data_IF_589802130801
#
_entry.id   IF_589802130801
#
_cell.length_a   1.000
_cell.length_b   1.000
_cell.length_c   1.000
_cell.angle_alpha   90.00
_cell.angle_beta   90.00
_cell.angle_gamma   90.00
#
_symmetry.space_group_name_H-M   'P 1'
#
loop_
_entity.id
_entity.type
_entity.pdbx_description
1 polymer ?
#
# COMPACT_ATOMS: atom_id res chain seq x y z
N UNK A 1 -18.85 -32.35 -6.33
CA UNK A 1 -18.01 -31.50 -7.08
C UNK A 1 -18.81 -30.87 -8.47
N UNK A 2 -19.88 -32.04 -9.10
CA UNK A 2 -20.34 -31.87 -10.61
C UNK A 2 -21.52 -30.62 -10.45
N UNK A 3 -22.06 -30.26 -9.21
CA UNK A 3 -23.10 -29.53 -9.17
C UNK A 3 -22.70 -28.36 -8.95
N UNK A 4 -21.67 -28.36 -8.31
CA UNK A 4 -20.79 -27.38 -8.04
C UNK A 4 -20.33 -26.24 -9.76
N UNK A 5 -19.63 -26.93 -10.53
CA UNK A 5 -18.48 -26.90 -12.10
C UNK A 5 -20.26 -26.46 -12.86
N UNK A 6 -21.61 -27.55 -12.61
CA UNK A 6 -23.00 -26.96 -12.97
C UNK A 6 -22.95 -25.71 -12.94
N UNK A 7 -22.82 -25.51 -12.18
CA UNK A 7 -23.41 -23.82 -11.52
C UNK A 7 -22.56 -22.72 -11.84
N UNK A 8 -21.13 -23.18 -12.10
CA UNK A 8 -20.04 -22.26 -12.37
C UNK A 8 -20.44 -21.80 -13.75
N UNK A 9 -21.01 -22.62 -14.73
CA UNK A 9 -21.22 -22.44 -16.03
C UNK A 9 -22.08 -21.54 -16.25
N UNK A 10 -23.28 -21.43 -15.17
CA UNK A 10 -24.12 -20.55 -15.69
C UNK A 10 -24.52 -19.30 -15.07
N UNK A 11 -23.70 -19.64 -13.51
CA UNK A 11 -23.69 -18.38 -12.87
C UNK A 11 -21.89 -18.21 -11.70
N UNK A 12 -20.91 -17.98 -12.88
CA UNK A 12 -19.44 -18.29 -12.34
C UNK A 12 -19.50 -17.76 -10.71
N UNK A 13 -20.22 -16.66 -10.40
CA UNK A 13 -20.15 -15.69 -8.84
C UNK A 13 -20.60 -17.03 -8.01
N UNK A 14 -21.78 -17.07 -8.43
CA UNK A 14 -22.52 -18.42 -7.17
C UNK A 14 -21.63 -19.67 -7.37
N UNK A 15 -21.06 -20.08 -8.75
CA UNK A 15 -20.38 -21.27 -8.63
C UNK A 15 -19.30 -21.42 -7.83
N UNK A 16 -18.80 -20.19 -7.84
CA UNK A 16 -17.07 -19.73 -6.58
C UNK A 16 -17.81 -20.02 -5.20
N UNK A 17 -19.16 -19.28 -4.53
CA UNK A 17 -19.38 -19.45 -3.51
C UNK A 17 -19.53 -20.79 -3.04
N UNK A 18 -19.96 -22.05 -3.90
CA UNK A 18 -20.31 -23.43 -3.63
C UNK A 18 -18.79 -23.83 -2.72
N UNK A 19 -17.90 -23.31 -3.79
CA UNK A 19 -16.63 -24.05 -3.40
C UNK A 19 -15.85 -24.03 -2.48
N UNK A 20 -16.10 -21.96 -1.85
CA UNK A 20 -15.95 -21.68 -0.58
C UNK A 20 -16.56 -21.99 0.65
N UNK A 21 -17.93 -21.56 0.45
CA UNK A 21 -18.91 -22.71 1.82
C UNK A 21 -18.77 -23.96 2.08
N UNK A 22 -18.42 -25.15 1.14
CA UNK A 22 -18.84 -26.22 1.25
C UNK A 22 -17.51 -26.61 2.32
N UNK A 23 -18.21 -27.49 2.74
CA UNK A 23 -17.91 -28.19 4.06
C UNK A 23 -16.36 -28.95 3.65
N UNK A 24 -16.62 -29.57 2.86
CA UNK A 24 -15.43 -30.18 2.14
C UNK A 24 -14.13 -29.13 1.11
N UNK A 25 -14.56 -28.03 1.41
CA UNK A 25 -13.39 -27.26 0.37
C UNK A 25 -11.73 -27.34 1.14
N UNK A 26 -11.38 -27.89 2.14
CA UNK A 26 -10.40 -28.09 2.96
C UNK A 26 -9.67 -29.34 1.56
N UNK A 27 -10.44 -30.16 1.48
CA UNK A 27 -10.25 -31.74 0.99
C UNK A 27 -10.23 -31.72 -0.89
N UNK A 28 -10.45 -30.38 -1.43
CA UNK A 28 -10.38 -29.62 -2.99
C UNK A 28 -8.98 -29.51 -2.89
N UNK A 29 -8.43 -29.89 -4.24
CA UNK A 29 -7.12 -29.31 -4.96
C UNK A 29 -7.40 -27.93 -5.19
N UNK A 30 -6.63 -26.95 -4.70
CA UNK A 30 -7.18 -25.35 -5.28
C UNK A 30 -6.43 -24.94 -6.45
N UNK A 31 -5.19 -26.14 -6.95
CA UNK A 31 -5.00 -25.84 -8.38
C UNK A 31 -5.92 -26.16 -9.45
N UNK A 32 -6.33 -27.51 -9.16
CA UNK A 32 -7.46 -27.82 -10.31
C UNK A 32 -8.43 -27.08 -10.36
N UNK A 33 -9.03 -26.66 -9.05
CA UNK A 33 -10.22 -25.84 -9.44
C UNK A 33 -9.54 -24.53 -9.80
N UNK A 34 -8.40 -23.59 -9.55
CA UNK A 34 -8.11 -22.33 -10.09
C UNK A 34 -7.97 -22.71 -11.85
N UNK A 35 -7.34 -23.33 -12.15
CA UNK A 35 -6.97 -23.88 -13.53
C UNK A 35 -8.62 -23.66 -14.23
N UNK A 36 -9.51 -24.55 -14.17
CA UNK A 36 -10.92 -24.21 -14.24
C UNK A 36 -11.84 -23.19 -14.25
N UNK A 37 -11.07 -22.00 -12.88
CA UNK A 37 -11.91 -20.81 -12.98
C UNK A 37 -10.67 -19.79 -13.83
N UNK A 38 -10.32 -20.08 -14.07
CA UNK A 38 -8.83 -19.10 -14.84
C UNK A 38 -10.13 -18.88 -15.83
N UNK A 39 -10.80 -19.78 -16.82
CA UNK A 39 -11.65 -19.52 -18.08
C UNK A 39 -12.58 -18.54 -17.68
N UNK A 40 -12.59 -18.45 -17.01
CA UNK A 40 -14.26 -17.08 -16.09
C UNK A 40 -13.59 -15.51 -16.29
N UNK A 41 -14.17 -14.76 -15.59
CA UNK A 41 -13.54 -13.72 -15.56
C UNK A 41 -12.63 -13.44 -14.10
N UNK A 42 -12.11 -12.56 -13.99
CA UNK A 42 -10.98 -11.98 -13.19
C UNK A 42 -11.76 -12.26 -11.67
N UNK A 43 -12.60 -11.39 -11.76
CA UNK A 43 -13.73 -11.80 -10.30
C UNK A 43 -13.42 -13.25 -9.60
N UNK A 44 -14.29 -14.08 -10.47
CA UNK A 44 -14.28 -15.43 -10.01
C UNK A 44 -13.09 -16.11 -9.49
N UNK A 45 -11.67 -16.19 -10.25
CA UNK A 45 -10.64 -16.67 -10.08
C UNK A 45 -10.27 -15.86 -8.60
N UNK A 46 -9.84 -14.47 -8.28
CA UNK A 46 -10.21 -13.35 -7.35
C UNK A 46 -10.58 -14.12 -6.05
N UNK A 47 -11.86 -14.23 -6.30
CA UNK A 47 -12.76 -14.34 -4.56
C UNK A 47 -12.44 -15.93 -4.08
N UNK A 48 -11.91 -17.06 -5.36
CA UNK A 48 -11.30 -18.00 -4.37
C UNK A 48 -9.89 -17.84 -4.04
N UNK A 49 -8.97 -17.38 -4.67
CA UNK A 49 -7.58 -16.82 -4.31
C UNK A 49 -7.98 -16.07 -2.81
N UNK A 50 -8.65 -15.18 -2.81
CA UNK A 50 -9.11 -14.39 -1.33
C UNK A 50 -9.50 -15.52 -0.88
N UNK A 51 -9.90 -16.51 -0.53
CA UNK A 51 -10.63 -17.75 0.46
C UNK A 51 -8.96 -17.96 0.79
N UNK A 52 -8.24 -18.78 0.29
CA UNK A 52 -7.37 -19.41 0.17
C UNK A 52 -6.49 -18.53 0.79
N UNK A 53 -6.32 -17.33 0.51
CA UNK A 53 -5.21 -16.23 1.25
C UNK A 53 -5.32 -15.89 2.84
N UNK A 54 -6.80 -15.00 2.94
CA UNK A 54 -7.46 -14.92 3.92
C UNK A 54 -7.81 -15.58 5.17
N UNK A 55 -8.69 -16.70 4.42
CA UNK A 55 -9.46 -17.35 5.40
C UNK A 55 -8.35 -19.20 5.49
N UNK A 56 -8.34 -19.77 4.35
CA UNK A 56 -7.15 -20.65 4.83
C UNK A 56 -5.66 -20.22 4.91
N UNK A 57 -5.91 -19.07 5.31
CA UNK A 57 -3.96 -18.64 5.69
C UNK A 57 -3.08 -19.62 4.76
N UNK A 58 -3.35 -19.68 3.41
CA UNK A 58 -2.10 -20.71 3.22
C UNK A 58 -0.78 -20.00 2.54
N UNK A 59 0.40 -20.40 2.94
CA UNK A 59 1.72 -19.87 3.06
C UNK A 59 2.20 -20.18 1.68
N UNK A 60 1.47 -20.78 0.74
CA UNK A 60 1.92 -20.45 -0.69
C UNK A 60 2.34 -19.22 -1.27
N UNK A 61 3.55 -19.20 -1.98
CA UNK A 61 3.43 -17.66 -2.54
C UNK A 61 3.08 -17.73 -4.21
N UNK A 62 2.70 -18.63 -4.37
CA UNK A 62 2.22 -18.30 -5.86
C UNK A 62 0.69 -18.38 -5.92
N UNK A 63 -0.44 -18.36 -4.61
CA UNK A 63 -1.82 -17.71 -4.56
C UNK A 63 -1.38 -16.28 -4.22
N UNK A 64 -0.83 -15.31 -3.32
CA UNK A 64 -0.60 -14.70 -3.06
C UNK A 64 -0.02 -13.39 -4.23
N UNK A 65 0.69 -14.12 -5.33
CA UNK A 65 1.35 -13.57 -5.84
C UNK A 65 0.51 -13.64 -6.44
N UNK A 66 -0.55 -14.61 -7.18
CA UNK A 66 -1.65 -14.43 -8.30
C UNK A 66 -2.84 -13.46 -7.73
N UNK A 67 -3.04 -13.67 -6.09
CA UNK A 67 -3.96 -12.72 -6.06
C UNK A 67 -3.38 -11.09 -6.18
N UNK A 68 -2.39 -10.58 -6.17
CA UNK A 68 -1.87 -9.17 -5.90
C UNK A 68 -1.93 -8.90 -7.79
N UNK A 69 -1.59 -9.97 -8.16
CA UNK A 69 -2.00 -9.92 -10.03
C UNK A 69 -3.55 -9.73 -10.42
N UNK A 70 -4.22 -10.24 -9.43
CA UNK A 70 -5.44 -10.35 -10.14
C UNK A 70 -6.45 -8.86 -9.52
N UNK A 71 -5.51 -8.09 -8.25
CA UNK A 71 -6.12 -6.85 -8.09
C UNK A 71 -5.35 -5.73 -8.54
N UNK A 72 -4.47 -6.48 -9.79
CA UNK A 72 -3.50 -5.12 -10.73
C UNK A 72 -4.23 -4.87 -11.54
N UNK A 73 -4.68 -6.51 -12.60
CA UNK A 73 -5.43 -6.40 -13.42
C UNK A 73 -6.73 -5.82 -13.31
N UNK A 74 -7.60 -5.85 -12.45
CA UNK A 74 -8.70 -5.11 -12.15
C UNK A 74 -8.64 -3.34 -12.01
N UNK A 75 -7.46 -3.15 -11.71
CA UNK A 75 -6.92 -1.71 -11.54
C UNK A 75 -6.72 -1.06 -13.50
N UNK A 76 -5.94 -1.71 -13.75
CA UNK A 76 -5.54 -1.31 -15.48
C UNK A 76 -6.76 -1.80 -16.19
N UNK A 77 -7.68 -2.75 -15.99
CA UNK A 77 -8.82 -2.36 -16.56
C UNK A 77 -9.92 -1.88 -16.26
N UNK A 78 -9.62 -0.96 -14.95
CA UNK A 78 -10.52 0.07 -14.91
C UNK A 78 -10.68 1.41 -15.29
N UNK A 79 -8.60 1.58 -15.33
CA UNK A 79 -7.83 2.33 -16.17
C UNK A 79 -8.33 2.77 -17.73
N UNK A 80 -8.58 1.54 -18.39
CA UNK A 80 -8.48 1.67 -19.58
C UNK A 80 -9.79 1.62 -19.80
N UNK A 81 -11.00 1.55 -19.04
CA UNK A 81 -12.24 1.59 -19.18
C UNK A 81 -12.54 3.21 -19.24
N UNK A 82 -12.29 3.75 -18.13
CA UNK A 82 -12.97 5.16 -17.70
C UNK A 82 -11.75 6.41 -18.24
N UNK A 83 -10.58 6.00 -18.99
CA UNK A 83 -9.77 7.02 -19.23
C UNK A 83 -8.61 7.34 -18.02
N UNK A 84 -8.41 6.31 -16.53
CA UNK A 84 -8.44 6.56 -15.31
C UNK A 84 -6.98 7.30 -15.02
N UNK A 85 -5.89 7.33 -16.41
CA UNK A 85 -4.65 7.99 -16.50
C UNK A 85 -5.12 9.34 -15.84
N UNK A 86 -5.60 10.52 -16.70
CA UNK A 86 -6.11 11.28 -16.48
C UNK A 86 -6.32 11.68 -14.58
N UNK A 87 -7.30 11.00 -13.86
CA UNK A 87 -7.52 10.57 -12.79
C UNK A 87 -6.39 10.67 -11.79
N UNK A 88 -5.52 9.18 -12.19
CA UNK A 88 -4.28 9.14 -11.54
C UNK A 88 -3.46 10.47 -11.36
N UNK A 89 -3.21 11.13 -11.92
CA UNK A 89 -2.60 11.93 -11.85
C UNK A 89 -3.38 13.07 -11.54
N UNK A 90 -4.42 13.19 -11.98
CA UNK A 90 -4.84 14.68 -10.72
C UNK A 90 -5.12 14.29 -9.56
N UNK A 91 -5.11 12.74 -8.66
CA UNK A 91 -4.80 12.61 -7.68
C UNK A 91 -3.69 12.97 -6.67
N UNK A 92 -2.77 12.51 -7.75
CA UNK A 92 -1.25 13.12 -7.03
C UNK A 92 -1.19 14.54 -7.34
N UNK A 93 -1.70 14.94 -8.00
CA UNK A 93 -1.38 16.51 -8.26
C UNK A 93 -2.30 17.72 -7.38
N UNK A 94 -3.57 16.87 -6.69
CA UNK A 94 -4.40 17.28 -5.82
C UNK A 94 -3.51 17.67 -4.66
N UNK A 95 -3.28 16.08 -4.26
CA UNK A 95 -2.25 15.70 -3.12
C UNK A 95 -0.99 16.58 -2.75
N UNK A 96 -0.20 16.87 -3.98
CA UNK A 96 0.64 17.75 -3.59
C UNK A 96 0.53 19.13 -3.58
N UNK A 97 -0.39 20.06 -3.74
CA UNK A 97 -1.23 21.08 -3.74
C UNK A 97 -1.51 21.73 -2.23
N UNK A 98 -2.31 19.86 -1.70
CA UNK A 98 -3.02 20.72 0.02
C UNK A 98 -1.84 20.15 1.09
N UNK A 99 -0.57 20.20 0.18
CA UNK A 99 1.13 19.52 1.25
C UNK A 99 1.50 20.94 1.69
N UNK A 100 0.74 20.91 3.00
CA UNK A 100 1.57 22.27 3.99
C UNK A 100 3.11 21.94 4.14
N UNK A 101 4.00 22.75 4.35
CA UNK A 101 5.50 21.89 4.40
C UNK A 101 5.40 22.78 5.90
N UNK A 102 4.77 23.33 6.97
CA UNK A 102 4.56 24.08 8.22
C UNK A 102 2.71 23.23 8.62
N UNK A 103 2.58 22.51 8.86
CA UNK A 103 1.24 22.07 9.86
C UNK A 103 1.59 22.63 11.21
N UNK A 104 0.16 23.71 11.49
CA UNK A 104 0.61 24.33 12.61
C UNK A 104 0.56 23.44 14.09
N UNK A 105 0.99 23.41 15.10
CA UNK A 105 0.43 22.74 16.16
C UNK A 105 -1.03 22.24 16.51
N UNK A 106 -1.86 22.61 15.58
CA UNK A 106 -3.90 22.08 16.19
C UNK A 106 -4.27 21.65 14.84
N UNK A 107 -3.41 20.66 14.23
CA UNK A 107 -3.73 19.95 13.20
C UNK A 107 -3.38 18.11 13.63
N UNK A 108 -4.17 17.76 14.82
CA UNK A 108 -3.94 16.70 15.79
C UNK A 108 -4.62 15.16 14.62
N UNK A 109 -4.85 15.68 13.42
CA UNK A 109 -5.42 14.95 12.33
C UNK A 109 -4.12 14.14 11.38
N UNK A 110 -3.13 13.22 11.81
CA UNK A 110 -1.99 12.76 11.11
C UNK A 110 -2.40 11.78 10.09
N UNK A 111 -3.93 12.04 9.73
CA UNK A 111 -4.01 10.61 8.98
C UNK A 111 -4.35 11.78 7.20
N UNK A 112 -4.50 12.58 7.60
CA UNK A 112 -4.11 13.95 6.28
C UNK A 112 -2.68 13.94 5.81
N UNK A 113 -2.03 13.46 6.47
CA UNK A 113 -0.36 13.49 6.00
C UNK A 113 0.29 12.52 5.20
N UNK A 114 -0.04 11.54 4.63
CA UNK A 114 0.17 10.83 3.78
C UNK A 114 -0.75 10.59 2.76
N UNK A 115 -0.21 10.15 1.56
CA UNK A 115 -0.77 10.33 0.15
C UNK A 115 -2.01 9.15 0.20
N UNK A 116 -1.61 7.71 0.88
CA UNK A 116 -2.07 6.63 1.38
C UNK A 116 -3.46 7.28 2.30
N UNK A 117 -3.48 8.24 3.25
CA UNK A 117 -4.25 8.99 4.35
C UNK A 117 -5.29 9.43 3.40
N UNK A 118 -4.86 10.83 2.34
CA UNK A 118 -5.71 10.94 1.27
C UNK A 118 -6.71 10.25 0.54
N UNK A 119 -5.85 9.40 -0.02
CA UNK A 119 -6.77 8.27 -1.16
C UNK A 119 -7.94 7.97 0.14
N UNK A 120 -7.96 7.57 1.34
CA UNK A 120 -8.37 6.85 2.14
C UNK A 120 -9.93 7.46 2.78
N UNK A 121 -9.47 8.71 2.79
CA UNK A 121 -10.24 9.76 3.76
C UNK A 121 -11.12 10.74 2.95
N UNK A 122 -10.44 11.02 1.56
CA UNK A 122 -11.17 12.29 0.57
C UNK A 122 -11.60 11.36 -0.61
N UNK A 123 -11.45 10.19 -1.34
CA UNK A 123 -10.89 9.73 -2.59
C UNK A 123 -11.89 8.61 -2.58
N UNK A 124 -12.47 7.94 -1.05
CA UNK A 124 -13.24 6.46 -1.62
C UNK A 124 -14.28 6.29 -2.31
N UNK A 125 -14.72 7.41 -2.50
CA UNK A 125 -15.66 7.15 -3.86
C UNK A 125 -15.94 6.47 -4.82
N UNK A 126 -14.40 7.09 -5.33
CA UNK A 126 -13.82 6.90 -6.70
C UNK A 126 -13.60 5.08 -6.77
N UNK A 127 -14.06 4.37 -7.85
CA UNK A 127 -14.22 3.10 -7.86
C UNK A 127 -12.44 2.72 -8.25
N UNK A 128 -11.63 3.44 -8.89
CA UNK A 128 -10.28 3.29 -8.86
C UNK A 128 -9.36 3.31 -7.44
N UNK A 129 -9.94 4.24 -6.84
CA UNK A 129 -9.24 4.49 -5.50
C UNK A 129 -9.65 3.34 -4.66
N UNK A 130 -11.15 2.85 -4.49
CA UNK A 130 -11.08 1.70 -3.92
C UNK A 130 -10.02 0.66 -4.03
N UNK A 131 -10.12 0.32 -5.46
CA UNK A 131 -9.16 -1.03 -6.02
C UNK A 131 -7.99 -0.99 -5.69
N UNK A 132 -7.25 0.31 -5.47
CA UNK A 132 -6.12 1.11 -5.33
C UNK A 132 -5.61 0.46 -3.70
N UNK A 133 -6.57 1.10 -3.07
CA UNK A 133 -6.63 0.93 -1.05
C UNK A 133 -6.59 -0.99 -1.15
N UNK A 134 -7.41 -1.80 -1.91
CA UNK A 134 -7.60 -3.09 -1.47
C UNK A 134 -5.97 -3.57 -1.85
N UNK A 135 -5.30 -3.52 -2.78
CA UNK A 135 -4.08 -3.61 -3.16
C UNK A 135 -2.99 -3.32 -2.33
N UNK A 136 -3.14 -1.99 -2.51
CA UNK A 136 -2.01 -1.53 -0.78
C UNK A 136 -2.00 -2.59 0.74
N UNK A 137 -3.29 -2.34 0.40
CA UNK A 137 -3.82 -3.04 2.01
C UNK A 137 -3.29 -4.54 1.76
N UNK A 138 -3.32 -4.91 0.94
CA UNK A 138 -2.95 -6.47 0.62
C UNK A 138 -1.05 -6.35 0.56
N UNK A 139 -0.63 -5.99 0.02
CA UNK A 139 0.66 -5.45 -0.13
C UNK A 139 1.47 -5.26 0.96
N UNK A 140 1.27 -4.54 1.81
CA UNK A 140 1.69 -3.72 2.97
C UNK A 140 1.67 -5.13 4.19
N UNK A 141 0.51 -6.25 4.12
CA UNK A 141 0.08 -6.69 4.95
C UNK A 141 1.01 -8.61 4.67
N UNK A 142 0.48 -8.69 3.32
CA UNK A 142 1.47 -9.83 2.91
C UNK A 142 2.64 -9.95 2.77
N UNK A 143 3.80 -11.08 3.16
CA UNK A 143 5.01 -10.80 2.95
C UNK A 143 5.43 -12.00 2.04
N UNK A 144 4.61 -12.88 1.32
CA UNK A 144 4.99 -14.11 1.12
C UNK A 144 4.15 -14.32 -0.50
N UNK A 145 4.90 -12.90 -1.40
CA UNK A 145 4.91 -13.06 -2.71
C UNK A 145 5.63 -13.13 -3.36
N UNK A 146 5.80 -13.14 -4.59
CA UNK A 146 7.03 -12.37 -5.50
C UNK A 146 7.37 -11.22 -5.95
N UNK A 147 7.83 -10.66 -5.33
CA UNK A 147 7.79 -9.26 -5.87
C UNK A 147 8.07 -8.62 -7.20
N UNK A 148 8.80 -9.45 -7.45
CA UNK A 148 9.58 -9.26 -8.85
C UNK A 148 8.25 -9.21 -10.01
N UNK A 149 7.51 -10.50 -9.65
CA UNK A 149 6.34 -10.72 -10.36
C UNK A 149 5.20 -9.68 -10.47
N UNK A 150 5.07 -9.13 -9.23
CA UNK A 150 4.27 -7.83 -8.98
C UNK A 150 4.77 -6.89 -9.41
N UNK A 151 5.96 -6.52 -9.38
CA UNK A 151 6.60 -5.37 -9.70
C UNK A 151 6.10 -4.99 -11.70
N UNK A 152 6.19 -6.17 -12.07
CA UNK A 152 6.24 -6.29 -13.67
C UNK A 152 4.83 -5.73 -13.57
N UNK A 153 3.90 -6.72 -13.16
CA UNK A 153 2.85 -6.55 -12.98
C UNK A 153 1.90 -4.67 -13.20
N UNK A 154 2.36 -4.29 -11.99
CA UNK A 154 2.33 -3.13 -11.48
C UNK A 154 2.68 -1.81 -12.76
N UNK A 155 4.13 -2.27 -13.06
CA UNK A 155 4.62 -1.65 -14.01
C UNK A 155 3.99 -1.17 -15.69
N UNK A 156 3.22 -2.79 -15.97
CA UNK A 156 2.39 -3.03 -16.98
C UNK A 156 1.11 -1.96 -16.63
N UNK A 157 0.63 -2.06 -15.51
CA UNK A 157 -0.91 -1.43 -15.23
C UNK A 157 -0.75 0.27 -15.34
N UNK A 158 -0.09 0.79 -15.24
CA UNK A 158 0.11 2.39 -14.54
C UNK A 158 0.73 2.72 -14.11
N UNK A 159 0.67 4.26 -13.90
CA UNK A 159 1.59 4.87 -12.75
C UNK A 159 1.16 4.81 -11.23
N UNK A 160 1.26 3.85 -10.54
CA UNK A 160 0.52 2.79 -9.34
C UNK A 160 1.77 3.72 -8.26
N UNK A 161 2.68 4.69 -8.37
CA UNK A 161 3.69 4.71 -7.35
C UNK A 161 3.80 4.36 -6.30
N UNK A 162 2.30 5.04 -5.15
CA UNK A 162 2.36 4.23 -3.68
C UNK A 162 2.60 2.32 -3.81
N UNK A 163 2.24 1.66 -4.55
CA UNK A 163 2.29 0.24 -4.79
C UNK A 163 3.21 0.12 -4.82
N UNK A 164 4.43 0.33 -6.04
CA UNK A 164 5.50 0.69 -6.36
C UNK A 164 6.57 0.83 -5.43
N UNK A 165 6.22 1.29 -5.12
CA UNK A 165 6.98 2.33 -3.61
C UNK A 165 7.28 0.78 -2.50
N UNK A 166 5.65 0.59 -2.43
CA UNK A 166 5.85 -0.92 -1.07
C UNK A 166 6.75 -1.90 -1.60
N UNK A 167 6.09 -2.33 -3.22
CA UNK A 167 7.30 -2.99 -3.70
C UNK A 167 8.04 -3.51 -3.78
N UNK A 168 8.89 -2.31 -3.80
CA UNK A 168 10.31 -1.94 -3.89
C UNK A 168 11.26 -2.30 -2.51
N UNK A 169 10.18 -1.92 -1.58
CA UNK A 169 10.50 -2.09 -0.07
C UNK A 169 11.20 -3.66 0.16
N UNK A 170 9.35 -4.52 -0.49
CA UNK A 170 9.64 -6.11 -0.60
C UNK A 170 10.90 -6.74 -1.09
N UNK A 171 11.80 -5.79 -2.24
CA UNK A 171 13.01 -6.17 -3.06
C UNK A 171 13.64 -5.89 -2.42
N UNK A 172 13.87 -5.31 -1.16
CA UNK A 172 15.14 -3.75 -0.62
C UNK A 172 15.90 -3.21 -1.27
N UNK A 173 14.82 -2.58 -2.27
CA UNK A 173 15.41 -1.74 -3.35
C UNK A 173 14.46 -0.03 -2.40
N UNK A 174 15.62 0.24 -1.41
CA UNK A 174 14.78 0.97 -0.45
C UNK A 174 15.14 2.68 -1.21
N UNK A 175 15.89 2.80 -1.78
CA UNK A 175 16.46 3.91 -2.45
C UNK A 175 15.37 4.53 -3.72
N UNK A 176 15.19 3.39 -4.71
CA UNK A 176 13.94 3.22 -5.46
C UNK A 176 12.22 3.62 -4.63
N UNK A 177 12.37 3.10 -3.65
CA UNK A 177 11.40 3.38 -2.74
C UNK A 177 11.05 4.85 -2.50
N UNK A 178 12.43 5.48 -1.63
CA UNK A 178 12.31 6.60 -1.18
C UNK A 178 12.09 7.57 -2.24
N UNK A 179 13.16 7.54 -3.31
CA UNK A 179 12.83 8.49 -4.80
C UNK A 179 11.37 8.74 -4.80
N UNK A 180 10.44 7.77 -5.11
CA UNK A 180 9.27 7.63 -5.33
C UNK A 180 8.58 8.57 -4.38
N UNK A 181 8.80 7.72 -3.03
CA UNK A 181 7.56 8.82 -1.73
C UNK A 181 8.24 10.16 -1.74
N UNK A 182 9.35 10.54 -1.80
CA UNK A 182 9.79 12.20 -1.55
C UNK A 182 10.03 12.43 -2.76
N UNK A 183 9.99 12.08 -4.40
CA UNK A 183 10.22 12.96 -5.31
C UNK A 183 9.27 12.80 -6.45
N UNK A 184 8.63 11.70 -6.37
CA UNK A 184 7.25 11.82 -7.31
C UNK A 184 6.31 12.30 -6.72
N UNK A 185 5.33 11.21 -5.31
CA UNK A 185 4.62 11.70 -4.86
C UNK A 185 4.97 12.84 -2.97
N UNK A 186 5.97 13.30 -3.03
CA UNK A 186 6.05 14.74 -2.32
C UNK A 186 5.33 13.85 -0.86
N UNK A 187 5.18 12.88 -0.30
CA UNK A 187 4.82 12.22 0.75
C UNK A 187 5.84 12.04 1.64
N UNK A 188 6.21 13.04 2.06
CA UNK A 188 7.46 12.87 3.40
C UNK A 188 6.88 12.07 4.54
N UNK A 189 5.48 12.00 5.03
CA UNK A 189 5.02 11.53 6.05
C UNK A 189 5.32 10.10 5.92
N UNK A 190 4.91 9.37 4.74
CA UNK A 190 4.96 8.03 4.14
C UNK A 190 6.34 7.87 3.94
N UNK A 191 7.15 8.65 3.76
CA UNK A 191 8.57 8.29 3.42
C UNK A 191 9.19 7.84 4.99
N UNK A 192 8.41 9.14 5.98
CA UNK A 192 9.21 8.43 7.59
C UNK A 192 8.70 7.32 7.78
N UNK A 193 7.61 7.23 7.61
CA UNK A 193 6.46 5.93 7.92
C UNK A 193 7.30 4.39 7.62
N UNK A 194 7.19 4.83 5.75
CA UNK A 194 7.97 3.73 5.31
C UNK A 194 9.62 3.17 6.33
N UNK A 195 10.13 4.09 6.61
CA UNK A 195 11.76 3.97 7.58
C UNK A 195 11.01 3.42 8.88
N UNK A 196 10.46 3.96 9.40
CA UNK A 196 9.93 3.42 10.77
C UNK A 196 9.47 2.24 10.66
N UNK A 197 8.58 1.42 9.80
CA UNK A 197 8.59 0.55 9.43
C UNK A 197 9.44 -0.61 8.53
N UNK A 198 10.93 -0.17 8.83
CA UNK A 198 11.55 -1.19 7.62
C UNK A 198 11.09 -1.51 6.49
N UNK A 199 10.57 -0.35 5.57
CA UNK A 199 10.29 0.02 4.16
C UNK A 199 9.11 -1.56 3.96
N UNK A 200 8.12 -1.81 4.77
CA UNK A 200 6.63 -2.70 4.80
C UNK A 200 5.89 -1.58 4.20
N UNK A 201 6.08 0.08 5.03
CA UNK A 201 4.31 0.54 4.25
C UNK A 201 5.02 1.76 4.42
N UNK A 202 4.29 2.56 3.03
CA UNK A 202 4.11 4.04 2.99
C UNK A 202 3.34 4.83 3.64
N UNK A 203 2.29 4.10 4.49
CA UNK A 203 1.32 4.83 5.10
C UNK A 203 0.26 4.16 6.10
N UNK A 204 -0.50 4.50 7.09
CA UNK A 204 -1.06 3.96 7.82
C UNK A 204 -3.10 3.62 7.12
N UNK A 205 -3.44 2.89 6.66
CA UNK A 205 -4.83 2.78 6.49
C UNK A 205 -5.70 2.40 7.68
N UNK A 206 -6.14 3.25 8.03
CA UNK A 206 -6.88 3.12 9.45
C UNK A 206 -7.82 1.98 9.69
N UNK A 207 -7.54 1.08 10.31
CA UNK A 207 -8.26 0.13 11.19
C UNK A 207 -8.91 0.13 11.70
N UNK A 208 -11.08 0.46 11.59
CA UNK A 208 -11.31 1.02 12.57
C UNK A 208 -11.20 0.67 14.40
N UNK A 209 -10.06 0.58 14.56
CA UNK A 209 -9.80 -0.16 16.40
C UNK A 209 -8.22 1.11 16.16
N UNK A 210 -8.05 2.12 16.18
CA UNK A 210 -7.09 2.68 16.70
C UNK A 210 -7.32 2.70 18.43
N UNK A 211 -6.60 2.02 19.63
CA UNK A 211 -6.77 2.44 20.68
C UNK A 211 -6.03 4.08 20.75
N UNK A 212 -7.56 4.88 21.32
CA UNK A 212 -7.08 5.95 21.79
C UNK A 212 -6.44 5.61 22.93
N UNK A 213 -5.04 7.00 22.40
CA UNK A 213 -4.54 7.06 23.51
C UNK A 213 -5.05 8.18 24.41
N UNK A 214 -5.66 7.29 25.59
CA UNK A 214 -5.77 8.48 26.73
C UNK A 214 -4.95 8.52 27.57
N UNK A 215 -4.72 10.03 27.81
CA UNK A 215 -4.21 10.25 28.83
C UNK A 215 -4.55 10.23 30.43
N UNK A 216 -3.84 9.07 30.97
CA UNK A 216 -4.83 8.42 32.49
C UNK A 216 -3.73 7.84 33.26
N UNK A 217 -3.24 8.22 34.01
CA UNK A 217 -2.29 8.11 34.90
C UNK A 217 -2.71 7.39 35.40
N UNK A 218 -2.63 5.50 35.57
CA UNK A 218 -2.96 4.49 36.05
C UNK A 218 -1.63 3.11 35.89
N UNK A 219 -0.90 3.12 36.77
CA UNK A 219 0.09 2.00 36.76
C UNK A 219 -0.91 0.63 35.61
N UNK A 220 -1.13 0.64 34.91
CA UNK A 220 -1.26 -0.94 33.85
C UNK A 220 0.07 -1.63 34.06
N UNK A 221 0.31 -2.54 34.24
CA UNK A 221 1.39 -3.51 34.20
C UNK A 221 2.21 -3.24 32.77
N UNK A 222 3.03 -2.80 32.59
CA UNK A 222 4.11 -2.38 30.94
C UNK A 222 3.47 -4.25 30.11
N UNK A 223 3.24 -3.19 28.89
CA UNK A 223 3.23 -4.05 27.71
C UNK A 223 4.60 -5.08 27.73
N UNK A 224 4.62 -6.62 27.26
CA UNK A 224 5.78 -6.96 27.09
C UNK A 224 6.00 -6.33 26.09
N UNK A 225 7.37 -5.43 26.41
CA UNK A 225 8.04 -4.75 25.24
C UNK A 225 8.81 -6.30 24.28
N UNK A 226 8.05 -6.40 23.14
CA UNK A 226 8.63 -7.16 21.71
C UNK A 226 9.46 -6.32 21.86
N UNK A 227 10.77 -6.44 22.44
CA UNK A 227 12.04 -6.13 21.78
C UNK A 227 12.69 -5.89 20.50
N UNK A 228 12.53 -5.33 20.13
CA UNK A 228 12.67 -5.13 18.22
C UNK A 228 14.26 -5.75 18.35
N UNK A 229 14.34 -6.26 17.45
CA UNK A 229 15.65 -7.37 17.42
C UNK A 229 16.67 -6.07 16.74
N UNK A 230 17.59 -6.42 17.18
CA UNK A 230 19.30 -5.95 16.89
C UNK A 230 19.09 -5.12 15.34
N UNK A 231 18.80 -6.51 14.47
CA UNK A 231 19.48 -6.25 13.15
C UNK A 231 18.03 -5.24 12.57
N UNK A 232 16.68 -5.86 12.92
CA UNK A 232 15.98 -4.29 12.56
C UNK A 232 16.19 -2.98 13.17
N UNK A 233 16.98 -2.80 14.08
CA UNK A 233 17.44 -1.46 14.47
C UNK A 233 18.22 -1.20 13.57
N UNK A 234 19.09 -1.62 13.45
CA UNK A 234 20.21 -1.53 11.96
C UNK A 234 19.50 -1.21 11.13
N UNK A 235 18.70 -1.98 9.92
CA UNK A 235 18.01 -1.97 9.18
C UNK A 235 17.33 -0.16 8.97
N UNK A 236 16.68 -0.15 10.14
CA UNK A 236 16.12 1.31 10.35
C UNK A 236 16.57 2.78 10.40
N UNK A 237 18.21 2.50 11.36
CA UNK A 237 18.85 3.38 11.30
C UNK A 237 19.83 3.73 9.67
N UNK A 238 19.97 2.44 8.72
CA UNK A 238 20.33 3.21 7.46
C UNK A 238 19.39 3.52 6.14
N UNK A 239 17.85 3.23 6.35
CA UNK A 239 16.79 3.74 5.87
C UNK A 239 16.62 4.93 6.44
N UNK A 240 16.78 5.51 7.77
CA UNK A 240 16.74 6.77 8.17
C UNK A 240 18.27 7.84 7.96
N UNK A 241 18.99 7.01 7.33
CA UNK A 241 20.93 7.74 6.59
C UNK A 241 20.11 8.16 5.69
N UNK A 242 19.24 7.21 4.51
CA UNK A 242 18.87 7.47 3.24
C UNK A 242 17.59 8.80 2.82
N UNK A 243 16.56 8.58 4.12
CA UNK A 243 16.17 9.33 3.91
C UNK A 243 16.51 11.02 4.58
N UNK A 244 17.48 11.05 5.25
CA UNK A 244 18.02 12.25 5.28
C UNK A 244 19.20 12.90 3.81
N UNK A 245 19.37 12.01 4.01
CA UNK A 245 20.68 12.37 2.34
C UNK A 245 19.76 12.95 1.25
N UNK A 246 18.63 12.07 1.18
CA UNK A 246 17.79 12.89 -0.19
C UNK A 246 16.64 13.75 0.50
N UNK A 247 16.92 14.03 1.61
CA UNK A 247 16.03 15.99 2.25
C UNK A 247 16.61 16.56 1.95
N UNK A 248 18.66 16.12 2.40
CA UNK A 248 19.41 17.55 1.85
C UNK A 248 19.39 17.80 0.52
N UNK A 249 19.34 16.89 -0.28
CA UNK A 249 19.91 16.73 -1.65
C UNK A 249 18.13 17.63 -2.05
N UNK A 250 16.95 17.65 -1.68
CA UNK A 250 16.33 18.20 -2.02
C UNK A 250 16.34 20.27 -1.33
N UNK A 251 16.93 19.94 -0.60
CA UNK A 251 17.29 21.41 -0.09
C UNK A 251 18.29 22.10 -0.95
N UNK A 252 19.14 21.26 -1.58
CA UNK A 252 20.27 21.85 -2.56
C UNK A 252 19.28 22.17 -3.94
N UNK A 253 18.39 21.57 -4.43
CA UNK A 253 17.45 22.10 -5.46
C UNK A 253 16.74 22.67 -5.74
N UNK A 254 16.03 23.16 -4.07
CA UNK A 254 15.40 24.31 -4.01
C UNK A 254 16.53 25.57 -4.06
N UNK A 255 17.55 25.30 -2.98
CA UNK A 255 19.07 26.38 -3.20
C UNK A 255 19.03 26.81 -4.55
N UNK A 256 18.96 25.71 -5.26
CA UNK A 256 19.45 26.08 -6.83
C UNK A 256 18.63 26.70 -7.61
N UNK A 257 16.79 26.71 -7.37
CA UNK A 257 15.60 27.17 -8.00
C UNK A 257 16.02 28.76 -7.30
N UNK A 258 16.39 29.39 -6.17
CA UNK A 258 16.67 30.79 -5.37
C UNK A 258 18.23 30.69 -5.63
N UNK A 259 19.03 31.66 -6.40
CA UNK A 259 19.81 32.01 -6.35
C UNK A 259 19.84 32.96 -5.83
N UNK A 260 20.61 33.24 -4.32
CA UNK A 260 20.09 34.01 -2.75
C UNK A 260 20.76 35.47 -3.59
N UNK A 261 19.32 35.91 -3.49
CA UNK A 261 19.87 37.28 -3.13
C UNK A 261 19.12 37.95 -1.94
N UNK A 262 20.66 37.70 -1.19
CA UNK A 262 20.83 38.10 -0.11
C UNK A 262 19.58 38.80 0.90
N UNK A 263 19.15 38.19 1.75
CA UNK A 263 18.90 39.13 3.21
C UNK A 263 18.51 37.85 4.03
N UNK A 264 19.34 37.62 5.28
CA UNK A 264 19.11 36.98 6.58
C UNK A 264 18.55 37.99 7.09
N UNK A 265 17.58 38.21 7.66
CA UNK A 265 16.65 38.78 8.29
C UNK A 265 17.11 37.88 10.14
N UNK A 266 18.68 38.26 10.16
CA UNK A 266 18.36 37.80 11.76
C UNK A 266 17.46 38.88 12.18
N UNK A 267 16.77 38.22 12.90
CA UNK A 267 16.16 38.73 14.23
C UNK A 267 16.95 38.93 15.39
N UNK A 268 17.62 40.08 16.00
CA UNK A 268 18.33 40.06 17.09
C UNK A 268 17.20 40.36 18.16
N UNK A 269 17.75 39.38 19.27
CA UNK A 269 16.87 39.97 20.27
C UNK A 269 17.05 40.92 20.92
N UNK A 270 16.40 41.84 21.59
CA UNK A 270 16.20 42.96 22.22
C UNK A 270 15.49 42.99 22.89
#
# INVERSE_FOLDING_TARGET
>A
MHYAWWLTKQSPRDGVEIFIRSPRARDMDPDEILERLERYDNQVVRSYLEYLVNNLKSENPDYCTRLACSYIKDIRDEIKQNDGLGLLKELVDDFKRDINPYPTDKDDDLSHSTFLGYLSTQKTQLRLVQLRLVLIRFLQRSNIYSPEIVMNALSEAGPLDIEKAIVFGKMNKHQESLDILINELYDFVGAETYCVTNGHSAGIIPSTTVPVRSSSLSEKPLPSVEYVSSDQMIERSELFMMLFNAYISIKDRCLNLYPMTGQLILYKSS
#
